data_IF_483227296836
#
_entry.id   IF_483227296836
#
_cell.length_a   1.000
_cell.length_b   1.000
_cell.length_c   1.000
_cell.angle_alpha   90.00
_cell.angle_beta   90.00
_cell.angle_gamma   90.00
#
_symmetry.space_group_name_H-M   'P 1'
#
loop_
_entity.id
_entity.type
_entity.pdbx_description
1 polymer ?
#
# COMPACT_ATOMS: atom_id res chain seq x y z
N UNK A 1 30.41 33.59 15.84
CA UNK A 1 31.40 33.54 14.64
C UNK A 1 32.19 31.79 14.56
N UNK A 2 32.59 31.16 15.70
CA UNK A 2 32.90 29.98 15.69
C UNK A 2 32.25 28.80 14.89
N UNK A 3 30.53 29.03 14.88
CA UNK A 3 29.55 27.88 13.71
C UNK A 3 30.35 27.60 12.47
N UNK A 4 30.88 28.58 11.93
CA UNK A 4 31.44 28.47 10.34
C UNK A 4 32.76 27.29 10.57
N UNK A 5 33.47 27.45 11.93
CA UNK A 5 34.80 26.69 11.98
C UNK A 5 34.73 25.30 12.10
N UNK A 6 33.21 24.82 12.26
CA UNK A 6 33.00 23.40 12.10
C UNK A 6 32.67 22.43 10.64
N UNK A 7 32.22 24.01 9.88
CA UNK A 7 30.80 23.59 8.91
C UNK A 7 32.40 22.17 7.44
N UNK A 8 33.14 22.48 7.45
CA UNK A 8 34.19 21.34 6.35
C UNK A 8 33.96 20.48 7.33
N UNK A 9 33.51 19.89 8.07
CA UNK A 9 33.88 18.37 8.93
C UNK A 9 32.75 17.96 8.65
N UNK A 10 31.28 18.56 8.80
CA UNK A 10 29.95 18.23 8.42
C UNK A 10 29.23 17.59 7.76
N UNK A 11 28.71 16.50 7.28
CA UNK A 11 28.05 16.32 6.42
C UNK A 11 26.55 16.56 5.99
N UNK A 12 26.14 16.54 7.31
CA UNK A 12 24.81 17.66 7.56
C UNK A 12 24.81 18.58 8.47
N UNK A 13 24.38 20.01 8.06
CA UNK A 13 24.05 21.21 8.56
C UNK A 13 22.60 21.70 8.52
N UNK A 14 21.89 21.51 9.73
CA UNK A 14 20.31 21.80 9.99
C UNK A 14 20.22 22.90 10.94
N UNK A 15 19.97 24.06 10.11
CA UNK A 15 19.45 24.98 10.86
C UNK A 15 17.92 25.28 11.13
N UNK A 16 17.73 25.79 12.02
CA UNK A 16 16.02 26.08 12.90
C UNK A 16 16.28 26.79 13.80
N UNK A 17 16.74 28.56 13.92
CA UNK A 17 16.48 29.61 14.46
C UNK A 17 15.40 30.24 14.28
N UNK A 18 15.41 31.75 15.06
CA UNK A 18 14.30 32.67 15.27
C UNK A 18 14.87 33.76 14.74
N UNK A 19 16.43 33.95 13.96
CA UNK A 19 17.12 34.92 13.62
C UNK A 19 16.25 35.52 12.85
N UNK A 20 15.92 37.13 12.26
CA UNK A 20 15.19 37.64 11.02
C UNK A 20 16.16 37.84 10.32
N UNK A 21 17.84 37.45 10.19
CA UNK A 21 18.78 37.42 8.99
C UNK A 21 19.49 36.13 9.14
N UNK A 22 20.58 36.11 8.17
CA UNK A 22 21.07 34.51 7.64
C UNK A 22 22.00 34.62 8.52
N UNK A 23 21.78 33.01 9.55
CA UNK A 23 22.77 33.02 10.74
C UNK A 23 24.16 32.45 9.72
N UNK A 24 24.15 31.91 8.34
CA UNK A 24 24.93 31.56 7.68
C UNK A 24 24.78 32.12 5.87
N UNK A 25 25.97 32.59 6.17
CA UNK A 25 26.12 33.79 4.78
C UNK A 25 27.00 33.09 3.63
N UNK A 26 26.52 32.60 2.75
CA UNK A 26 27.35 32.24 1.06
C UNK A 26 29.11 32.54 1.32
N UNK A 27 29.26 33.77 1.55
CA UNK A 27 30.59 34.18 1.16
C UNK A 27 31.62 33.92 2.50
N UNK A 28 30.75 33.52 3.85
CA UNK A 28 31.57 33.01 5.10
C UNK A 28 31.40 31.67 4.61
N UNK A 29 30.63 31.06 4.19
CA UNK A 29 30.76 29.28 4.20
C UNK A 29 31.59 29.20 2.85
N UNK A 30 31.44 29.24 1.65
CA UNK A 30 32.73 29.28 0.63
C UNK A 30 34.24 29.15 1.40
N UNK A 31 34.36 29.86 2.38
CA UNK A 31 35.75 30.23 2.41
C UNK A 31 36.10 29.15 3.58
N UNK A 32 35.39 27.77 4.17
CA UNK A 32 35.48 27.29 4.85
C UNK A 32 35.07 26.26 4.61
N UNK A 33 34.57 25.72 3.17
CA UNK A 33 34.40 24.42 2.54
C UNK A 33 35.12 24.72 1.70
N UNK A 34 36.43 23.83 1.87
CA UNK A 34 37.70 23.36 1.08
C UNK A 34 37.95 21.60 0.65
N UNK A 35 37.30 21.17 1.84
CA UNK A 35 37.47 19.59 1.23
C UNK A 35 36.19 19.34 0.59
N UNK A 36 36.33 18.53 -0.55
CA UNK A 36 35.96 18.25 -1.55
C UNK A 36 34.99 17.00 -1.02
N UNK A 37 33.65 17.00 -0.25
CA UNK A 37 32.91 16.24 -0.18
C UNK A 37 31.52 16.84 -0.49
N UNK A 38 30.14 15.42 -0.37
CA UNK A 38 29.44 16.11 -0.20
C UNK A 38 28.49 16.34 0.88
N UNK A 39 27.85 17.41 0.85
CA UNK A 39 27.02 17.99 2.03
C UNK A 39 26.09 18.42 1.80
N UNK A 40 24.80 18.29 3.15
CA UNK A 40 23.46 18.96 2.70
C UNK A 40 23.36 19.31 3.99
N UNK A 41 22.57 20.84 3.44
CA UNK A 41 21.94 22.27 4.43
C UNK A 41 20.89 22.01 4.29
N UNK A 42 19.92 21.68 5.07
CA UNK A 42 18.69 21.85 5.87
C UNK A 42 18.39 22.91 6.56
N UNK A 43 17.43 23.87 5.94
CA UNK A 43 17.06 25.07 6.64
C UNK A 43 15.74 24.69 7.26
N UNK A 44 15.35 24.97 8.24
CA UNK A 44 14.01 24.93 8.52
C UNK A 44 13.45 26.01 9.59
N UNK A 45 14.01 27.24 9.12
CA UNK A 45 14.00 28.39 10.06
C UNK A 45 12.90 29.32 8.97
N UNK A 46 12.19 30.35 9.18
CA UNK A 46 11.13 31.14 8.72
C UNK A 46 11.59 32.61 9.48
N UNK A 47 11.82 33.34 8.83
CA UNK A 47 12.74 33.52 7.80
C UNK A 47 13.94 32.64 7.76
N UNK A 48 14.59 31.95 6.35
CA UNK A 48 15.86 31.55 6.16
C UNK A 48 16.66 31.88 6.76
N UNK A 49 17.57 30.76 7.49
CA UNK A 49 19.14 31.19 8.37
C UNK A 49 20.04 30.85 7.27
N UNK A 50 19.83 30.09 6.16
CA UNK A 50 20.99 29.71 5.31
C UNK A 50 20.63 30.33 4.08
N UNK A 51 21.76 30.96 3.40
CA UNK A 51 22.02 31.76 2.17
C UNK A 51 21.86 30.59 0.81
N UNK A 52 20.57 30.53 0.31
CA UNK A 52 20.17 29.32 -0.74
C UNK A 52 21.33 29.60 -1.76
N UNK A 53 21.86 30.08 -2.37
CA UNK A 53 23.53 30.61 -3.10
C UNK A 53 24.48 29.31 -2.62
N UNK A 54 24.18 28.52 -1.36
CA UNK A 54 25.35 27.71 -0.72
C UNK A 54 25.16 26.14 -2.00
N UNK A 55 24.09 26.18 -2.98
CA UNK A 55 23.75 25.36 -3.65
C UNK A 55 24.82 25.12 -4.82
N UNK A 56 25.39 26.57 -4.91
CA UNK A 56 26.61 26.46 -5.92
C UNK A 56 27.98 26.53 -5.59
N UNK A 57 28.17 25.83 -4.43
CA UNK A 57 29.31 25.02 -4.28
C UNK A 57 28.87 23.69 -4.59
N UNK A 58 30.09 23.16 -5.19
CA UNK A 58 30.12 21.79 -5.69
C UNK A 58 30.13 20.82 -4.66
N UNK A 59 29.34 19.51 -4.72
CA UNK A 59 28.56 18.89 -4.15
C UNK A 59 28.06 18.95 -2.61
N UNK A 60 27.69 20.43 -2.99
CA UNK A 60 26.64 21.10 -1.90
C UNK A 60 25.05 20.70 -2.18
N UNK A 61 23.62 20.21 -1.60
CA UNK A 61 22.68 20.13 -1.40
C UNK A 61 22.07 20.90 -0.78
N UNK A 62 20.91 21.99 -0.86
CA UNK A 62 20.48 22.55 -0.13
C UNK A 62 18.65 22.68 -0.06
N UNK A 63 18.71 22.19 1.22
CA UNK A 63 16.70 22.01 1.21
C UNK A 63 16.07 22.60 2.74
N UNK A 64 15.25 23.78 1.89
CA UNK A 64 14.52 24.28 2.90
C UNK A 64 13.28 23.96 3.17
N UNK A 65 12.57 24.20 4.11
CA UNK A 65 10.92 24.16 4.31
C UNK A 65 9.81 23.79 3.40
N UNK A 66 9.80 25.01 2.66
CA UNK A 66 8.81 24.59 1.43
C UNK A 66 9.41 23.27 0.25
N UNK A 67 10.88 23.20 0.44
CA UNK A 67 11.67 21.81 -0.45
C UNK A 67 10.75 20.20 0.54
N UNK A 68 10.74 20.53 1.76
CA UNK A 68 9.96 19.35 2.66
C UNK A 68 8.90 19.12 2.13
N UNK A 69 8.12 20.36 1.97
CA UNK A 69 6.57 19.97 2.16
C UNK A 69 6.09 19.64 0.15
N UNK A 70 6.92 20.16 -0.56
CA UNK A 70 6.80 19.46 -1.83
C UNK A 70 7.13 18.07 -1.88
N UNK A 71 8.52 17.92 -1.07
CA UNK A 71 8.78 16.36 -1.38
C UNK A 71 8.05 14.99 -0.85
N UNK A 72 6.99 15.84 0.82
CA UNK A 72 6.15 15.38 1.19
C UNK A 72 4.87 14.92 0.41
N UNK A 73 4.75 16.20 -0.06
CA UNK A 73 3.20 15.79 -1.24
C UNK A 73 3.56 15.25 -1.76
N UNK A 74 4.95 14.68 -2.63
CA UNK A 74 5.19 13.94 -3.81
C UNK A 74 4.93 12.50 -3.61
N UNK A 75 5.69 12.47 -2.10
CA UNK A 75 5.71 10.86 -1.79
C UNK A 75 4.02 10.55 -1.40
N UNK A 76 3.03 11.33 -0.72
CA UNK A 76 1.69 11.24 -0.30
C UNK A 76 1.14 10.59 -1.27
N UNK A 77 1.40 11.14 -2.47
CA UNK A 77 1.15 10.89 -4.12
C UNK A 77 1.07 9.77 -4.65
N UNK A 78 2.31 9.04 -4.48
CA UNK A 78 3.14 7.98 -4.71
C UNK A 78 3.02 6.96 -3.65
N UNK A 79 2.45 7.07 -2.63
CA UNK A 79 1.61 6.22 -1.84
C UNK A 79 0.31 5.99 -1.36
N UNK A 80 -0.61 7.26 -2.73
CA UNK A 80 -1.72 6.78 -2.56
C UNK A 80 -1.80 6.13 -3.93
N UNK A 81 -1.58 6.30 -4.87
CA UNK A 81 -1.45 5.17 -6.01
C UNK A 81 -0.56 4.14 -5.70
N UNK A 82 -0.04 3.58 -5.02
CA UNK A 82 0.60 2.33 -5.16
C UNK A 82 -0.48 1.72 -3.31
N UNK A 83 -1.45 2.51 -2.78
CA UNK A 83 -2.65 2.32 -1.90
C UNK A 83 -3.55 1.52 -3.46
N UNK A 84 -3.96 2.50 -4.24
CA UNK A 84 -4.68 2.18 -5.39
C UNK A 84 -4.37 0.90 -5.70
N UNK A 85 -3.45 0.94 -6.07
CA UNK A 85 -2.55 -0.29 -6.91
C UNK A 85 -3.05 -1.66 -5.91
N UNK A 86 -2.99 -1.75 -4.62
CA UNK A 86 -2.76 -2.81 -3.87
C UNK A 86 -3.93 -3.04 -3.78
N UNK A 87 -5.10 -1.70 -3.53
CA UNK A 87 -7.26 -2.12 -3.64
C UNK A 87 -7.07 -3.25 -4.37
N UNK A 88 -7.59 -3.72 -5.54
CA UNK A 88 -7.51 -3.97 -6.62
C UNK A 88 -6.93 -5.45 -6.32
N UNK A 89 -6.14 -5.59 -5.63
CA UNK A 89 -5.62 -7.06 -5.54
C UNK A 89 -6.03 -7.40 -3.93
N UNK A 90 -6.38 -7.02 -3.60
CA UNK A 90 -6.95 -6.75 -1.96
C UNK A 90 -9.01 -7.54 -2.04
N UNK A 91 -9.25 -6.81 -3.84
CA UNK A 91 -10.55 -7.17 -3.79
C UNK A 91 -10.79 -8.57 -4.23
N UNK A 92 -9.63 -8.74 -5.48
CA UNK A 92 -9.37 -10.49 -5.87
C UNK A 92 -9.57 -11.19 -4.96
N UNK A 93 -8.47 -11.17 -3.81
CA UNK A 93 -8.57 -12.47 -2.68
C UNK A 93 -9.48 -11.87 -1.84
N UNK A 94 -10.40 -11.11 -1.07
CA UNK A 94 -11.59 -11.33 -0.85
C UNK A 94 -12.43 -11.91 -1.42
N UNK A 95 -13.13 -11.60 -2.37
CA UNK A 95 -13.73 -12.75 -3.26
C UNK A 95 -13.57 -14.13 -3.50
N UNK A 96 -11.97 -14.37 -3.41
CA UNK A 96 -11.98 -15.90 -3.27
C UNK A 96 -11.92 -16.06 -1.67
N UNK A 97 -11.94 -15.51 -0.72
CA UNK A 97 -12.11 -15.78 0.15
C UNK A 97 -13.31 -16.11 0.72
N UNK A 98 -14.20 -15.04 0.33
CA UNK A 98 -15.75 -15.15 0.55
C UNK A 98 -16.11 -16.93 -0.05
N UNK A 99 -15.50 -16.51 -1.72
CA UNK A 99 -15.89 -18.30 -1.93
C UNK A 99 -15.99 -19.55 -1.24
N UNK A 100 -14.57 -19.17 -0.90
CA UNK A 100 -13.77 -20.43 0.49
C UNK A 100 -14.32 -20.31 1.14
N UNK A 101 -14.90 -19.61 2.42
CA UNK A 101 -15.56 -19.27 3.70
C UNK A 101 -17.11 -20.45 3.03
N UNK A 102 -17.83 -19.66 1.91
CA UNK A 102 -18.85 -20.34 1.89
C UNK A 102 -18.87 -21.97 1.41
N UNK A 103 -17.31 -22.55 0.31
CA UNK A 103 -17.40 -23.85 0.35
C UNK A 103 -17.46 -24.35 1.58
N UNK A 104 -16.22 -23.94 2.83
CA UNK A 104 -16.41 -24.70 4.02
C UNK A 104 -17.12 -24.61 4.50
N UNK A 105 -18.47 -23.73 5.12
CA UNK A 105 -19.82 -23.73 5.88
C UNK A 105 -20.14 -24.66 4.95
N UNK A 106 -20.59 -25.35 3.60
CA UNK A 106 -21.00 -26.19 2.83
C UNK A 106 -20.56 -27.44 3.07
N UNK A 107 -19.25 -27.67 3.32
CA UNK A 107 -19.05 -29.17 3.26
C UNK A 107 -19.54 -30.02 4.26
N UNK A 108 -20.41 -29.74 5.39
CA UNK A 108 -20.74 -30.99 6.18
C UNK A 108 -22.04 -30.88 5.69
N UNK A 109 -22.99 -30.22 4.92
CA UNK A 109 -24.22 -30.23 4.21
C UNK A 109 -24.08 -31.45 3.08
N UNK A 110 -22.51 -30.82 2.07
CA UNK A 110 -22.61 -32.07 1.17
C UNK A 110 -21.64 -33.32 1.61
N UNK A 111 -21.28 -33.63 2.94
CA UNK A 111 -20.64 -34.94 3.55
C UNK A 111 -22.60 -35.36 3.36
N UNK A 112 -23.70 -35.19 4.18
CA UNK A 112 -25.13 -35.72 4.58
C UNK A 112 -25.71 -35.79 3.31
N UNK A 113 -25.55 -35.03 2.08
CA UNK A 113 -25.91 -35.28 0.66
C UNK A 113 -25.35 -36.46 0.26
N UNK A 114 -23.86 -36.49 -0.14
CA UNK A 114 -23.13 -37.75 -0.35
C UNK A 114 -23.17 -38.93 0.59
N UNK A 115 -23.76 -39.25 1.60
CA UNK A 115 -23.89 -40.07 1.89
C UNK A 115 -25.88 -40.68 2.13
N UNK A 116 -26.64 -39.73 1.86
CA UNK A 116 -27.88 -40.25 1.81
C UNK A 116 -27.98 -40.31 -0.09
N UNK A 117 -27.45 -39.63 -1.04
CA UNK A 117 -26.90 -40.42 -2.29
C UNK A 117 -26.55 -41.63 -2.84
N UNK A 118 -25.45 -42.24 -1.63
CA UNK A 118 -25.16 -43.47 -1.93
C UNK A 118 -25.78 -44.36 -1.29
N UNK A 119 -27.06 -44.47 -0.55
CA UNK A 119 -27.91 -45.21 0.44
C UNK A 119 -28.89 -45.35 -0.86
N UNK A 120 -29.21 -44.21 -1.31
CA UNK A 120 -30.23 -44.44 -2.34
C UNK A 120 -29.89 -45.21 -3.57
N UNK A 121 -28.68 -44.39 -3.95
CA UNK A 121 -28.03 -45.75 -5.03
C UNK A 121 -27.85 -47.18 -5.22
N UNK A 122 -27.39 -47.76 -3.96
CA UNK A 122 -26.90 -48.88 -3.24
C UNK A 122 -28.45 -49.86 -3.05
N UNK A 123 -29.65 -48.98 -2.92
CA UNK A 123 -31.19 -49.40 -3.10
C UNK A 123 -31.86 -49.43 -3.89
N UNK A 124 -31.57 -48.77 -5.22
CA UNK A 124 -32.81 -48.18 -6.21
C UNK A 124 -31.73 -48.09 -7.49
N UNK A 125 -30.26 -47.69 -7.12
CA UNK A 125 -29.71 -47.62 -8.45
C UNK A 125 -29.14 -46.06 -8.35
N UNK A 126 -28.01 -46.13 -9.22
CA UNK A 126 -27.54 -44.33 -9.29
C UNK A 126 -28.83 -43.19 -10.12
N UNK A 127 -29.29 -43.98 -10.90
CA UNK A 127 -30.35 -43.13 -12.23
C UNK A 127 -31.15 -42.52 -10.94
N UNK A 128 -31.88 -43.61 -9.74
CA UNK A 128 -32.94 -42.86 -8.88
C UNK A 128 -32.24 -42.37 -8.20
N UNK A 129 -30.74 -42.39 -8.07
CA UNK A 129 -30.40 -41.41 -6.69
C UNK A 129 -30.46 -40.00 -7.49
N UNK A 130 -29.65 -40.32 -8.65
CA UNK A 130 -29.82 -38.91 -9.29
C UNK A 130 -31.75 -38.07 -9.18
N UNK A 131 -32.33 -38.79 -9.73
CA UNK A 131 -33.87 -38.33 -9.48
C UNK A 131 -33.90 -37.73 -7.94
N UNK A 132 -33.97 -38.43 -7.76
CA UNK A 132 -34.15 -38.33 -6.03
C UNK A 132 -33.29 -36.91 -5.60
N UNK A 133 -32.22 -36.93 -5.94
CA UNK A 133 -31.19 -35.77 -5.64
C UNK A 133 -31.73 -34.22 -6.15
N UNK A 134 -32.07 -34.64 -7.62
CA UNK A 134 -32.61 -33.31 -8.35
C UNK A 134 -34.16 -32.74 -7.55
N UNK A 135 -34.68 -33.84 -7.46
CA UNK A 135 -36.07 -33.80 -6.87
C UNK A 135 -36.11 -32.97 -5.57
N UNK A 136 -35.36 -33.82 -4.63
CA UNK A 136 -34.54 -33.01 -3.68
C UNK A 136 -33.98 -31.48 -3.65
N UNK A 137 -33.19 -30.96 -4.67
CA UNK A 137 -33.17 -29.35 -4.61
C UNK A 137 -33.88 -28.75 -5.42
N UNK A 138 -35.04 -29.10 -6.21
CA UNK A 138 -36.40 -28.35 -6.47
C UNK A 138 -36.95 -27.88 -6.07
N UNK A 139 -37.09 -29.00 -4.79
CA UNK A 139 -38.40 -28.68 -3.44
C UNK A 139 -37.69 -27.86 -2.14
N UNK A 140 -36.51 -27.75 -2.24
CA UNK A 140 -35.75 -26.94 -1.57
C UNK A 140 -35.03 -25.28 -1.64
N UNK A 141 -34.90 -25.47 -2.96
CA UNK A 141 -34.86 -23.84 -3.39
C UNK A 141 -35.89 -22.83 -3.92
N UNK A 142 -35.37 -21.61 -4.28
CA UNK A 142 -36.44 -20.65 -5.16
C UNK A 142 -36.35 -20.92 -6.32
N UNK A 143 -37.34 -20.45 -7.63
CA UNK A 143 -36.81 -20.73 -8.89
C UNK A 143 -35.28 -19.82 -9.29
N UNK A 144 -34.89 -18.86 -8.42
CA UNK A 144 -33.76 -17.86 -8.99
C UNK A 144 -33.01 -18.41 -8.77
N UNK A 145 -32.76 -19.55 -7.37
CA UNK A 145 -31.26 -20.05 -6.54
C UNK A 145 -31.49 -21.58 -7.90
N UNK A 146 -32.70 -22.01 -8.39
CA UNK A 146 -32.76 -23.28 -9.43
C UNK A 146 -31.75 -22.41 -10.97
N UNK A 147 -32.32 -21.79 -11.13
CA UNK A 147 -31.74 -21.05 -12.56
C UNK A 147 -30.21 -21.21 -12.60
N UNK A 148 -29.60 -20.19 -11.37
CA UNK A 148 -28.64 -20.19 -11.10
C UNK A 148 -27.98 -21.41 -10.83
N UNK A 149 -27.96 -22.21 -10.14
CA UNK A 149 -27.50 -23.95 -10.02
C UNK A 149 -27.09 -24.89 -11.52
N UNK A 150 -28.52 -24.63 -12.38
CA UNK A 150 -27.97 -25.38 -13.61
C UNK A 150 -27.89 -24.63 -14.40
N UNK A 151 -27.39 -23.35 -14.37
CA UNK A 151 -26.82 -22.29 -15.26
C UNK A 151 -25.03 -23.12 -14.68
N UNK A 152 -24.70 -22.73 -13.68
CA UNK A 152 -23.45 -23.40 -12.92
C UNK A 152 -23.15 -24.90 -13.66
N UNK A 153 -23.85 -25.78 -13.70
CA UNK A 153 -24.01 -27.28 -14.15
C UNK A 153 -23.39 -27.10 -15.63
N UNK A 154 -24.05 -25.95 -16.67
CA UNK A 154 -23.71 -25.98 -18.03
C UNK A 154 -22.49 -25.48 -18.21
N UNK A 155 -21.37 -24.76 -17.54
CA UNK A 155 -20.09 -24.56 -17.52
C UNK A 155 -19.23 -25.71 -17.01
#
# INVERSE_FOLDING_TARGET
>A
EDRYNYLDQMDVVISATSSPHYTLTYSKMKKQLVTAKRRVFVDLAVPMDIEAKISAVDDTCYYNIDDFTRIAKENNQKKLREAEAASGILDEYELQFEQWMVFQKSLSVMGKVRDNFVKVAEHKGVEKAFDHFFYWVRENNTPEDLETFFHCLNH
#
